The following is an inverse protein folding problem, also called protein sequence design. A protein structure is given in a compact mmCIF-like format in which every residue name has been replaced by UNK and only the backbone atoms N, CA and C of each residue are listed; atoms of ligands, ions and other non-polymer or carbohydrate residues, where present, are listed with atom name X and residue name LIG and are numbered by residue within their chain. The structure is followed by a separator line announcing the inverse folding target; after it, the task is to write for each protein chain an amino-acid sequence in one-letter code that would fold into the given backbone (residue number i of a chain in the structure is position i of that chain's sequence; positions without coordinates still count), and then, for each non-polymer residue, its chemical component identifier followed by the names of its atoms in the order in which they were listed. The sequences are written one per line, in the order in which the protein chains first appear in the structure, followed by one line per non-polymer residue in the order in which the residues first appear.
data_IF_196960872260
#
_entry.id   IF_196960872260
#
_cell.length_a   1.000
_cell.length_b   1.000
_cell.length_c   1.000
_cell.angle_alpha   90.00
_cell.angle_beta   90.00
_cell.angle_gamma   90.00
#
_symmetry.space_group_name_H-M   'P 1'
#
loop_
_entity.id
_entity.type
_entity.pdbx_description
1 polymer ?
#
# COMPACT_ATOMS: atom_id res chain seq x y z
N UNK A 1 -3.17 1.15 -54.14
CA UNK A 1 -2.48 1.30 -52.52
C UNK A 1 -4.05 1.32 -51.48
N UNK A 2 -4.65 -0.06 -51.43
CA UNK A 2 -5.99 0.63 -50.37
C UNK A 2 -4.86 1.07 -48.73
N UNK A 3 -5.07 1.89 -47.92
CA UNK A 3 -4.63 2.38 -46.58
C UNK A 3 -4.49 1.18 -45.60
N UNK A 4 -3.58 0.40 -45.18
CA UNK A 4 -4.21 -0.50 -43.97
C UNK A 4 -5.30 -0.02 -43.55
N UNK A 5 -6.40 -0.61 -42.52
CA UNK A 5 -7.64 -0.52 -41.60
C UNK A 5 -6.81 0.11 -40.74
N UNK A 6 -7.69 1.60 -39.78
CA UNK A 6 -7.05 1.95 -39.10
C UNK A 6 -6.88 0.75 -37.81
N UNK A 7 -6.23 0.29 -37.06
CA UNK A 7 -5.97 -0.25 -35.88
C UNK A 7 -6.80 -0.28 -34.65
N UNK A 8 -8.10 -0.94 -34.20
CA UNK A 8 -8.64 -1.01 -32.85
C UNK A 8 -8.08 0.02 -32.10
N UNK A 9 -8.45 1.35 -30.89
CA UNK A 9 -8.17 1.90 -29.63
C UNK A 9 -7.70 0.65 -29.00
N UNK A 10 -6.77 1.03 -28.17
CA UNK A 10 -6.52 0.34 -26.82
C UNK A 10 -6.60 0.87 -25.68
N UNK A 11 -7.27 0.38 -24.86
CA UNK A 11 -7.49 1.05 -23.29
C UNK A 11 -6.73 0.12 -22.63
N UNK A 12 -5.72 0.50 -21.46
CA UNK A 12 -5.24 -0.49 -20.81
C UNK A 12 -6.34 0.60 -19.57
N UNK A 13 -7.05 -0.60 -18.48
CA UNK A 13 -7.73 -0.29 -17.54
C UNK A 13 -7.38 -0.22 -15.97
N UNK A 14 -6.40 0.32 -15.41
CA UNK A 14 -5.84 0.22 -14.34
C UNK A 14 -6.34 0.42 -13.06
N UNK A 15 -7.63 0.87 -12.61
CA UNK A 15 -7.87 0.86 -11.50
C UNK A 15 -7.50 0.77 -9.82
N UNK A 16 -7.87 1.03 -8.78
CA UNK A 16 -8.06 0.53 -7.64
C UNK A 16 -9.48 0.02 -7.28
N UNK A 17 -9.79 -0.63 -5.99
CA UNK A 17 -11.22 -0.69 -5.70
C UNK A 17 -11.76 0.71 -5.33
N UNK A 18 -13.04 1.14 -5.25
CA UNK A 18 -12.94 2.19 -4.38
C UNK A 18 -14.05 1.46 -2.91
N UNK A 19 -13.53 1.79 -1.59
CA UNK A 19 -13.79 1.48 -0.65
C UNK A 19 -15.16 1.69 -0.01
N UNK A 20 -16.05 0.41 0.22
CA UNK A 20 -17.73 0.66 0.43
C UNK A 20 -17.92 0.64 -0.48
N UNK A 21 -17.79 0.14 -1.86
CA UNK A 21 -18.95 0.32 -3.00
C UNK A 21 -18.27 -0.34 -4.12
N UNK A 22 -17.03 -0.58 -4.68
CA UNK A 22 -16.20 -1.55 -5.56
C UNK A 22 -15.13 -2.06 -5.73
N UNK A 23 -15.23 -3.53 -6.10
CA UNK A 23 -13.97 -3.91 -5.90
C UNK A 23 -13.27 -3.20 -7.29
N UNK A 24 -11.55 -3.38 -7.26
CA UNK A 24 -10.74 -3.21 -8.58
C UNK A 24 -11.12 -4.00 -9.30
N UNK A 25 -11.91 -5.05 -9.70
CA UNK A 25 -12.43 -5.66 -10.99
C UNK A 25 -13.72 -4.85 -11.03
N UNK A 26 -14.93 -4.62 -10.38
CA UNK A 26 -16.32 -4.02 -10.70
C UNK A 26 -16.34 -2.49 -11.03
N UNK A 27 -14.50 -2.09 -10.55
CA UNK A 27 -14.18 -0.22 -10.88
C UNK A 27 -13.77 -0.56 -12.18
N UNK A 28 -12.51 -2.05 -12.99
CA UNK A 28 -12.36 -1.83 -14.34
C UNK A 28 -13.02 -2.00 -15.42
N UNK A 29 -14.16 -2.75 -14.98
CA UNK A 29 -15.49 -3.35 -15.45
C UNK A 29 -16.57 -2.25 -16.05
N UNK A 30 -16.90 -1.45 -14.89
CA UNK A 30 -17.48 0.06 -14.69
C UNK A 30 -16.83 0.72 -16.29
N UNK A 31 -15.40 0.90 -16.26
CA UNK A 31 -14.20 1.65 -16.86
C UNK A 31 -14.52 1.22 -18.31
N UNK A 32 -14.48 0.36 -18.41
CA UNK A 32 -14.60 -0.66 -20.14
C UNK A 32 -16.25 -0.21 -20.22
N UNK A 33 -17.17 -0.73 -19.71
CA UNK A 33 -18.92 -0.11 -19.96
C UNK A 33 -18.61 1.64 -20.60
N UNK A 34 -18.02 2.18 -20.20
CA UNK A 34 -18.31 3.77 -20.58
C UNK A 34 -17.52 3.91 -21.07
N UNK A 35 -16.32 3.24 -21.79
CA UNK A 35 -15.42 3.66 -22.85
C UNK A 35 -16.05 3.13 -24.22
N UNK A 36 -16.47 1.64 -23.91
CA UNK A 36 -17.42 0.99 -25.19
C UNK A 36 -18.54 1.74 -25.54
N UNK A 37 -19.02 2.36 -24.85
CA UNK A 37 -20.66 3.63 -25.01
C UNK A 37 -19.96 4.19 -26.14
N UNK A 38 -18.58 4.81 -26.21
CA UNK A 38 -18.24 5.68 -26.97
C UNK A 38 -17.19 5.03 -28.40
N UNK A 39 -16.55 4.39 -27.73
CA UNK A 39 -15.66 3.17 -29.21
C UNK A 39 -16.24 1.57 -28.80
N UNK A 40 -17.04 1.13 -29.51
CA UNK A 40 -17.39 0.05 -29.42
C UNK A 40 -16.16 -0.81 -29.62
N UNK A 41 -15.63 -1.18 -30.70
CA UNK A 41 -14.44 -2.31 -31.06
C UNK A 41 -13.23 -1.65 -30.25
N UNK A 42 -13.36 -0.84 -29.71
CA UNK A 42 -11.67 -0.68 -28.44
C UNK A 42 -11.81 -1.84 -27.90
N UNK A 43 -10.40 -2.32 -27.82
CA UNK A 43 -9.66 -3.25 -27.43
C UNK A 43 -9.17 -2.81 -25.72
N UNK A 44 -10.21 -3.64 -24.97
CA UNK A 44 -9.94 -3.16 -23.14
C UNK A 44 -9.21 -3.89 -22.79
N UNK A 45 -7.93 -3.49 -22.20
CA UNK A 45 -7.11 -4.75 -21.04
C UNK A 45 -7.85 -4.31 -20.11
N UNK A 46 -8.49 -4.88 -19.12
CA UNK A 46 -8.80 -4.68 -18.02
C UNK A 46 -7.47 -5.60 -16.87
N UNK A 47 -7.38 -4.58 -15.97
CA UNK A 47 -6.28 -4.71 -15.05
C UNK A 47 -6.18 -3.80 -13.49
N UNK A 48 -7.05 -5.02 -13.21
CA UNK A 48 -7.59 -4.54 -11.62
C UNK A 48 -6.60 -4.32 -10.77
N UNK A 49 -6.17 -3.97 -9.99
CA UNK A 49 -5.57 -3.80 -9.42
C UNK A 49 -5.26 -3.50 -7.66
N UNK A 50 -4.68 -4.23 -7.04
CA UNK A 50 -4.99 -4.44 -5.34
C UNK A 50 -3.26 -3.89 -5.15
N UNK A 51 -3.29 -3.24 -3.63
CA UNK A 51 -2.46 -2.34 -2.65
C UNK A 51 -1.97 -2.75 -1.25
N UNK A 52 -2.61 -3.62 -1.28
CA UNK A 52 -2.37 -5.02 -0.02
C UNK A 52 -3.34 -4.85 1.10
N UNK A 53 -4.48 -3.94 0.39
CA UNK A 53 -5.53 -3.93 1.23
C UNK A 53 -6.64 -4.76 1.17
N UNK A 54 -7.64 -4.08 1.19
CA UNK A 54 -8.84 -5.29 0.62
C UNK A 54 -8.89 -5.60 -0.36
N UNK A 55 -9.16 -7.63 -0.82
CA UNK A 55 -9.63 -7.94 -1.91
C UNK A 55 -8.41 -8.81 -2.26
N UNK A 56 -7.21 -8.21 -1.99
CA UNK A 56 -5.92 -8.96 -2.11
C UNK A 56 -5.60 -9.95 -2.34
N UNK A 57 -5.70 -10.85 -1.23
CA UNK A 57 -5.73 -12.55 -0.95
C UNK A 57 -6.55 -13.02 -2.17
N UNK A 58 -7.79 -12.54 -2.35
CA UNK A 58 -8.67 -13.00 -3.26
C UNK A 58 -8.25 -12.79 -4.78
N UNK A 59 -7.44 -11.32 -5.23
CA UNK A 59 -7.07 -11.20 -6.44
C UNK A 59 -5.87 -12.30 -6.71
N UNK A 60 -4.79 -12.20 -5.77
CA UNK A 60 -3.73 -13.20 -5.99
C UNK A 60 -4.11 -15.18 -5.68
N UNK A 61 -5.28 -15.39 -5.50
CA UNK A 61 -5.36 -16.62 -5.50
C UNK A 61 -6.47 -16.85 -6.78
N UNK A 62 -6.95 -16.00 -6.80
CA UNK A 62 -7.72 -16.41 -8.39
C UNK A 62 -6.45 -16.14 -9.27
N UNK A 63 -5.50 -15.35 -9.40
CA UNK A 63 -4.54 -15.50 -10.82
C UNK A 63 -3.77 -16.33 -10.86
N UNK A 64 -3.23 -17.13 -9.21
CA UNK A 64 -2.68 -18.39 -9.58
C UNK A 64 -3.07 -19.47 -9.22
N UNK A 65 -4.46 -19.60 -9.66
CA UNK A 65 -5.14 -20.64 -9.33
C UNK A 65 -5.18 -21.28 -8.07
N UNK A 66 -5.56 -20.67 -7.15
CA UNK A 66 -5.34 -20.77 -5.89
C UNK A 66 -6.59 -21.22 -5.05
N UNK A 67 -6.75 -20.88 -3.88
CA UNK A 67 -8.13 -20.47 -3.38
C UNK A 67 -8.04 -20.09 -1.87
N UNK A 68 -9.58 -19.46 -1.52
CA UNK A 68 -9.16 -18.95 -0.32
C UNK A 68 -9.93 -19.55 0.96
N UNK A 69 -9.58 -19.65 2.34
CA UNK A 69 -9.49 -20.66 3.09
C UNK A 69 -10.45 -19.14 4.42
N UNK A 70 -11.56 -20.23 4.70
CA UNK A 70 -12.52 -19.23 5.27
C UNK A 70 -12.29 -19.84 6.68
N UNK A 71 -12.63 -19.06 7.98
CA UNK A 71 -12.37 -19.44 8.86
C UNK A 71 -12.79 -17.74 10.02
N UNK A 72 -12.66 -18.06 11.10
CA UNK A 72 -13.31 -17.01 11.96
C UNK A 72 -11.62 -16.77 13.15
N UNK A 73 -11.69 -15.82 13.28
CA UNK A 73 -10.67 -15.00 13.94
C UNK A 73 -10.76 -13.30 14.98
N UNK A 74 -9.83 -13.31 15.72
CA UNK A 74 -9.87 -12.35 16.41
C UNK A 74 -10.16 -10.60 15.39
N UNK A 75 -10.81 -9.91 15.49
CA UNK A 75 -11.35 -9.05 15.05
C UNK A 75 -10.65 -7.60 15.85
N UNK A 76 -10.14 -6.08 15.19
CA UNK A 76 -9.71 -5.25 15.69
C UNK A 76 -10.04 -4.88 17.13
N UNK A 77 -11.66 -4.94 17.45
CA UNK A 77 -12.34 -4.73 18.72
C UNK A 77 -12.04 -6.09 19.86
N UNK A 78 -11.29 -6.99 19.14
CA UNK A 78 -10.96 -8.33 20.32
C UNK A 78 -12.55 -8.93 19.74
N UNK A 79 -13.02 -8.61 19.35
CA UNK A 79 -14.72 -9.74 18.89
C UNK A 79 -14.50 -10.15 17.49
N UNK A 80 -14.67 -11.48 17.47
CA UNK A 80 -14.60 -12.59 16.62
C UNK A 80 -15.05 -12.32 15.08
N UNK A 81 -14.72 -12.20 14.33
CA UNK A 81 -15.30 -11.92 12.47
C UNK A 81 -14.69 -13.26 12.07
N UNK A 82 -15.67 -13.27 11.02
CA UNK A 82 -15.63 -14.26 9.62
C UNK A 82 -14.44 -13.29 9.13
N UNK A 83 -13.36 -14.37 8.40
CA UNK A 83 -12.24 -13.67 7.74
C UNK A 83 -11.50 -14.86 6.93
N UNK A 84 -10.68 -14.51 6.30
CA UNK A 84 -9.61 -15.55 5.53
C UNK A 84 -8.83 -15.83 5.16
N UNK A 85 -7.87 -16.28 4.46
CA UNK A 85 -6.50 -16.26 3.79
C UNK A 85 -6.32 -16.77 2.73
N UNK A 86 -5.93 -16.52 1.95
CA UNK A 86 -5.40 -17.38 0.21
C UNK A 86 -4.35 -18.35 0.54
N UNK A 87 -4.58 -19.89 -0.10
CA UNK A 87 -3.27 -20.55 -0.41
C UNK A 87 -3.19 -20.05 -2.03
N UNK A 88 -2.07 -19.65 -2.61
CA UNK A 88 -1.55 -19.73 -3.97
C UNK A 88 -1.74 -20.97 -4.68
N UNK A 89 -1.95 -20.88 -6.01
CA UNK A 89 -1.68 -22.18 -6.69
C UNK A 89 -0.32 -22.12 -6.74
N UNK A 90 0.17 -23.76 -7.02
CA UNK A 90 1.39 -24.32 -7.62
C UNK A 90 2.76 -23.48 -8.07
N UNK A 91 2.28 -22.33 -8.98
CA UNK A 91 3.05 -21.57 -9.79
C UNK A 91 3.52 -20.90 -8.68
N UNK A 92 2.99 -20.47 -7.51
CA UNK A 92 3.31 -19.70 -6.50
C UNK A 92 4.67 -20.40 -5.46
N UNK A 93 5.41 -20.87 -5.48
CA UNK A 93 5.67 -21.47 -4.92
C UNK A 93 7.10 -20.51 -3.61
N UNK A 94 7.17 -21.29 -3.01
CA UNK A 94 8.22 -20.69 -1.97
C UNK A 94 9.81 -20.88 -2.35
N UNK A 95 10.70 -20.29 -2.44
CA UNK A 95 12.13 -21.07 -2.82
C UNK A 95 12.40 -22.21 -2.12
N UNK A 96 11.75 -22.64 -1.05
CA UNK A 96 12.41 -23.70 -0.31
C UNK A 96 10.97 -25.19 -0.54
N UNK A 97 9.76 -25.04 -1.75
CA UNK A 97 9.45 -25.92 -2.49
C UNK A 97 7.87 -25.87 -1.39
N UNK A 98 7.79 -25.03 0.03
CA UNK A 98 6.78 -25.58 0.20
C UNK A 98 5.10 -24.32 -0.23
N UNK A 99 4.08 -24.52 0.36
CA UNK A 99 3.16 -23.64 0.18
C UNK A 99 3.22 -22.36 0.12
N UNK A 100 3.02 -21.28 -0.62
CA UNK A 100 2.95 -19.73 -0.90
C UNK A 100 1.03 -19.71 -0.15
N UNK A 101 1.31 -18.11 0.86
CA UNK A 101 0.08 -18.10 1.17
C UNK A 101 -0.36 -16.77 1.55
N UNK A 102 -1.34 -16.12 1.11
CA UNK A 102 -1.56 -14.60 1.50
C UNK A 102 -2.48 -14.14 2.35
N UNK A 103 -1.76 -13.38 3.30
CA UNK A 103 -2.47 -13.00 4.94
C UNK A 103 -3.03 -11.66 4.91
N UNK A 104 -4.16 -11.05 4.13
CA UNK A 104 -4.32 -9.65 3.61
C UNK A 104 -4.93 -8.91 5.60
N UNK A 105 -4.60 -7.83 5.88
CA UNK A 105 -4.61 -7.66 7.33
C UNK A 105 -5.67 -6.72 7.22
N UNK A 106 -6.22 -5.83 6.14
CA UNK A 106 -7.27 -5.55 5.99
C UNK A 106 -8.63 -6.65 6.59
N UNK A 107 -9.02 -7.63 6.24
CA UNK A 107 -9.46 -8.79 6.05
C UNK A 107 -10.14 -9.67 7.86
N UNK A 108 -9.01 -9.05 8.70
CA UNK A 108 -9.17 -9.17 10.03
C UNK A 108 -9.02 -7.84 11.12
N UNK A 109 -8.24 -7.12 10.44
CA UNK A 109 -7.86 -5.91 11.37
C UNK A 109 -8.26 -4.74 10.59
N UNK A 110 -8.98 -4.37 9.54
CA UNK A 110 -9.50 -3.42 8.83
C UNK A 110 -10.02 -2.57 9.49
N UNK A 111 -10.14 -1.12 9.08
CA UNK A 111 -10.68 -0.10 9.69
C UNK A 111 -11.91 -0.18 8.68
N UNK A 112 -12.41 -0.84 8.13
CA UNK A 112 -14.10 -0.98 8.12
C UNK A 112 -14.98 -2.11 8.90
N UNK A 113 -13.49 -3.04 9.67
CA UNK A 113 -14.34 -3.80 10.86
C UNK A 113 -14.24 -2.59 12.30
N UNK A 114 -14.20 -1.73 12.43
CA UNK A 114 -14.14 -0.84 13.38
C UNK A 114 -15.41 0.05 13.71
N UNK A 115 -16.37 -0.41 13.84
CA UNK A 115 -17.53 0.70 13.99
C UNK A 115 -17.36 2.42 14.25
N UNK A 116 -18.11 3.26 13.82
CA UNK A 116 -16.82 4.57 14.02
C UNK A 116 -16.95 5.08 15.33
N UNK A 117 -18.28 4.85 15.94
CA UNK A 117 -18.69 4.85 17.61
C UNK A 117 -17.25 4.33 18.55
N UNK A 118 -16.36 3.26 17.79
CA UNK A 118 -15.48 2.14 18.54
C UNK A 118 -14.23 2.69 18.09
N UNK A 119 -13.87 3.80 17.44
CA UNK A 119 -12.55 4.13 16.76
C UNK A 119 -11.99 4.59 17.48
N UNK A 120 -11.00 3.52 18.58
CA UNK A 120 -9.90 4.10 19.29
C UNK A 120 -8.70 2.83 18.68
N UNK A 121 -7.84 3.69 17.87
CA UNK A 121 -6.61 3.12 17.65
C UNK A 121 -5.47 2.62 18.94
N UNK A 122 -5.56 3.30 19.73
CA UNK A 122 -4.85 3.09 21.34
C UNK A 122 -5.54 1.64 21.64
N UNK A 123 -6.80 0.43 21.21
CA UNK A 123 -7.76 -0.14 21.93
C UNK A 123 -7.32 -1.45 20.75
N UNK A 124 -7.36 -0.85 19.72
CA UNK A 124 -7.48 -1.96 18.30
C UNK A 124 -6.32 -2.66 18.48
N UNK A 125 -6.40 -4.36 18.31
CA UNK A 125 -5.51 -5.03 17.83
C UNK A 125 -5.09 -6.05 16.42
N UNK A 126 -3.77 -6.30 16.52
CA UNK A 126 -3.69 -6.75 14.88
C UNK A 126 -3.40 -8.39 15.24
N UNK A 127 -4.56 -9.06 16.63
CA UNK A 127 -4.03 -10.25 16.86
C UNK A 127 -4.08 -11.25 15.90
N UNK A 128 -6.03 -11.17 15.39
CA UNK A 128 -5.94 -11.73 13.99
C UNK A 128 -5.58 -12.02 13.27
N UNK A 129 -4.60 -11.01 12.63
CA UNK A 129 -3.13 -11.27 11.67
C UNK A 129 -2.56 -12.37 12.30
N UNK A 130 -2.01 -12.41 13.43
CA UNK A 130 -1.18 -13.42 13.64
C UNK A 130 -1.64 -14.94 13.54
N UNK A 131 -3.11 -15.12 14.15
CA UNK A 131 -4.25 -16.07 14.11
C UNK A 131 -4.39 -16.46 12.60
N UNK A 132 -4.38 -15.25 11.40
CA UNK A 132 -4.36 -15.86 9.77
C UNK A 132 -2.85 -16.59 9.67
N UNK A 133 -1.39 -16.13 10.02
CA UNK A 133 -0.48 -16.28 9.80
C UNK A 133 0.11 -17.65 10.61
N UNK A 134 -0.50 -17.81 11.90
CA UNK A 134 -0.64 -19.52 12.06
C UNK A 134 -1.72 -20.42 11.34
N UNK A 135 -2.73 -20.13 11.02
CA UNK A 135 -3.51 -20.72 10.30
C UNK A 135 -2.62 -21.27 8.65
N UNK A 136 -2.18 -20.03 8.29
CA UNK A 136 -1.55 -20.53 6.67
C UNK A 136 -0.29 -21.06 7.26
N UNK A 137 0.35 -21.24 8.54
CA UNK A 137 1.70 -22.11 8.84
C UNK A 137 0.39 -23.82 8.85
N UNK A 138 -0.54 -23.93 9.52
CA UNK A 138 -1.35 -24.78 9.95
C UNK A 138 -1.48 -25.78 8.63
N UNK A 139 -1.76 -25.11 7.54
CA UNK A 139 -1.87 -25.60 5.99
C UNK A 139 -0.44 -25.90 5.50
N UNK A 140 0.46 -25.54 6.16
CA UNK A 140 1.92 -26.11 5.14
C UNK A 140 2.52 -25.01 4.51
N UNK A 141 2.01 -23.42 5.10
CA UNK A 141 2.43 -22.66 4.02
C UNK A 141 4.53 -22.28 4.63
N UNK A 142 5.15 -22.20 3.58
CA UNK A 142 6.59 -21.87 3.86
C UNK A 142 7.26 -20.49 3.61
N UNK A 143 6.17 -19.86 3.16
CA UNK A 143 6.11 -18.56 2.58
C UNK A 143 4.91 -17.79 2.51
N UNK A 144 4.77 -16.34 3.30
CA UNK A 144 3.35 -16.08 4.00
C UNK A 144 3.98 -14.43 3.58
N UNK A 145 2.52 -13.81 2.76
CA UNK A 145 2.90 -12.13 2.12
C UNK A 145 0.97 -12.04 2.68
N UNK A 146 2.62 -11.15 3.65
CA UNK A 146 1.11 -10.20 4.17
C UNK A 146 0.86 -8.78 3.79
N UNK A 147 -0.16 -8.48 3.22
CA UNK A 147 -0.91 -7.41 2.39
C UNK A 147 -0.75 -6.17 3.81
N UNK A 148 -0.07 -5.12 3.63
CA UNK A 148 -0.68 -4.01 4.29
C UNK A 148 -1.18 -2.59 3.89
N UNK A 149 -2.90 -2.93 4.13
CA UNK A 149 -3.69 -1.89 3.85
C UNK A 149 -4.83 -1.80 4.08
N UNK A 150 -5.42 -0.60 4.46
CA UNK A 150 -6.38 -0.13 5.41
C UNK A 150 -6.28 -0.43 6.84
N UNK A 151 -5.63 -0.56 7.29
CA UNK A 151 -5.77 -0.94 8.73
C UNK A 151 -6.31 -0.06 9.49
N UNK A 152 -7.26 -0.89 10.90
CA UNK A 152 -8.00 -0.26 11.90
C UNK A 152 -7.21 0.02 13.33
N UNK A 153 -5.81 -0.19 12.66
CA UNK A 153 -5.12 -0.71 14.36
C UNK A 153 -4.10 0.08 14.33
N UNK A 154 -2.96 0.39 15.83
CA UNK A 154 -1.86 1.44 15.70
C UNK A 154 -1.27 0.74 17.02
N UNK A 155 -1.57 -0.58 16.78
CA UNK A 155 -0.75 -1.60 18.62
C UNK A 155 0.67 -1.97 17.75
N UNK A 156 1.72 -1.53 16.84
CA UNK A 156 2.81 -1.87 16.32
C UNK A 156 2.86 -3.42 15.91
N UNK A 157 2.09 -4.30 15.71
CA UNK A 157 2.20 -5.65 15.49
C UNK A 157 1.91 -6.28 17.04
N UNK A 158 1.67 -5.92 17.82
CA UNK A 158 1.62 -6.51 19.14
C UNK A 158 1.13 -7.78 19.46
N UNK A 159 -0.37 -7.56 19.16
CA UNK A 159 -1.50 -8.75 18.79
C UNK A 159 -0.38 -9.92 18.47
N UNK A 160 -0.11 -9.35 16.90
CA UNK A 160 0.12 -10.15 16.02
C UNK A 160 1.20 -11.37 16.46
N UNK A 161 2.24 -10.67 17.05
CA UNK A 161 3.42 -11.74 18.09
C UNK A 161 3.00 -12.39 18.85
N UNK A 162 1.84 -11.45 19.65
CA UNK A 162 1.14 -12.56 21.10
C UNK A 162 0.68 -13.84 20.55
N UNK A 163 -0.59 -13.71 19.17
CA UNK A 163 -0.88 -14.74 18.61
C UNK A 163 0.13 -15.78 18.21
N UNK A 164 0.98 -15.50 17.95
CA UNK A 164 2.21 -16.17 17.12
C UNK A 164 3.24 -16.64 18.62
N UNK A 165 2.79 -16.57 19.53
CA UNK A 165 3.26 -16.87 21.06
C UNK A 165 4.32 -16.24 21.79
N UNK A 166 4.35 -15.14 21.09
CA UNK A 166 5.33 -13.81 22.21
C UNK A 166 4.58 -13.49 23.25
N UNK A 167 4.91 -13.23 24.43
CA UNK A 167 4.48 -13.18 25.67
C UNK A 167 5.51 -11.34 26.17
N UNK A 168 4.65 -9.81 26.14
CA UNK A 168 4.21 -9.18 26.25
C UNK A 168 4.30 -8.36 27.94
N UNK A 169 5.33 -8.84 28.39
CA UNK A 169 4.99 -8.53 29.50
C UNK A 169 5.80 -6.84 30.02
N UNK A 170 4.82 -6.54 31.53
CA UNK A 170 5.10 -5.10 32.16
C UNK A 170 6.25 -5.47 33.12
N UNK A 171 6.82 -4.19 33.88
CA UNK A 171 7.63 -4.50 35.08
C UNK A 171 7.33 -5.72 36.01
N UNK A 172 5.99 -6.05 36.38
CA UNK A 172 5.76 -6.96 36.98
C UNK A 172 5.77 -8.39 36.55
N UNK A 173 6.07 -8.97 35.65
CA UNK A 173 5.68 -9.48 35.13
C UNK A 173 4.60 -10.33 34.13
N UNK A 174 3.71 -9.43 34.06
CA UNK A 174 2.39 -9.77 33.81
C UNK A 174 2.11 -9.28 32.65
N UNK A 175 1.27 -10.20 31.90
CA UNK A 175 0.99 -9.97 30.64
C UNK A 175 0.16 -8.67 30.07
N UNK A 176 0.45 -7.69 29.17
CA UNK A 176 0.03 -6.93 28.80
C UNK A 176 -1.27 -7.31 28.01
N UNK A 177 -2.38 -6.06 28.01
CA UNK A 177 -3.73 -6.35 27.13
C UNK A 177 -3.64 -6.14 26.16
N UNK A 178 -4.40 -6.28 24.86
CA UNK A 178 -4.70 -5.75 23.67
C UNK A 178 -4.42 -4.38 23.38
N UNK A 179 -3.80 -3.60 22.55
CA UNK A 179 -3.58 -2.34 21.77
C UNK A 179 -2.71 -1.48 22.53
N UNK A 180 -2.57 -0.44 21.39
CA UNK A 180 -1.39 -0.07 20.78
C UNK A 180 -0.94 0.55 22.68
N UNK A 181 -1.92 1.31 23.48
CA UNK A 181 -1.97 2.38 24.25
C UNK A 181 -1.11 1.43 25.30
N UNK A 182 -1.10 -0.40 25.72
CA UNK A 182 -1.10 -0.63 26.76
C UNK A 182 0.96 -0.93 26.20
N UNK A 183 1.58 -1.00 25.29
CA UNK A 183 3.15 -0.76 24.94
C UNK A 183 3.81 0.07 26.28
N UNK A 184 3.03 1.42 26.61
CA UNK A 184 3.72 2.37 27.47
C UNK A 184 4.01 1.58 28.18
N UNK A 185 3.48 0.84 29.16
CA UNK A 185 3.70 -0.23 30.12
C UNK A 185 4.48 -1.16 29.51
N UNK A 186 5.10 -1.57 28.34
CA UNK A 186 5.93 -2.73 27.99
C UNK A 186 7.21 -2.96 28.68
N UNK A 187 7.57 -3.73 29.35
CA UNK A 187 9.46 -3.83 30.04
C UNK A 187 9.66 -4.83 29.49
N UNK A 188 9.42 -5.93 28.73
CA UNK A 188 9.97 -7.36 27.93
C UNK A 188 9.09 -8.04 27.08
N UNK A 189 9.55 -8.40 26.11
CA UNK A 189 8.99 -9.09 25.43
C UNK A 189 10.07 -10.66 25.30
N UNK A 190 9.47 -11.61 26.28
CA UNK A 190 9.54 -13.01 25.73
C UNK A 190 8.95 -13.85 24.62
N UNK A 191 10.39 -14.64 23.80
CA UNK A 191 9.91 -14.88 22.72
C UNK A 191 9.84 -16.68 22.62
N UNK A 192 9.94 -16.94 24.16
CA UNK A 192 10.23 -18.29 24.45
C UNK A 192 9.64 -19.45 23.57
N UNK A 193 7.92 -19.12 23.99
CA UNK A 193 6.78 -19.90 22.55
C UNK A 193 6.43 -19.53 21.82
N UNK A 194 7.04 -18.75 20.66
CA UNK A 194 6.94 -18.18 19.45
C UNK A 194 7.26 -19.90 19.12
N UNK A 195 5.78 -19.56 17.59
CA UNK A 195 5.64 -20.83 16.91
C UNK A 195 7.07 -20.66 16.13
N UNK A 196 7.46 -22.36 16.63
CA UNK A 196 9.02 -22.36 16.53
C UNK A 196 9.25 -22.46 14.63
N UNK A 197 8.05 -22.94 13.89
CA UNK A 197 8.01 -22.87 12.48
C UNK A 197 7.91 -21.56 11.86
N UNK A 198 7.76 -20.67 12.45
CA UNK A 198 8.47 -18.89 11.88
C UNK A 198 9.87 -18.85 11.31
N UNK A 199 10.57 -19.95 11.76
CA UNK A 199 12.20 -19.83 11.60
C UNK A 199 12.71 -20.78 10.33
N UNK A 200 11.42 -21.40 9.74
CA UNK A 200 11.82 -21.81 8.37
C UNK A 200 11.05 -21.11 7.52
N UNK A 201 10.43 -20.43 7.49
CA UNK A 201 8.87 -19.22 6.92
C UNK A 201 9.87 -17.96 6.34
N UNK A 202 9.34 -17.95 4.79
CA UNK A 202 9.64 -16.82 4.58
C UNK A 202 8.60 -15.86 4.71
N UNK A 203 8.79 -14.92 5.44
CA UNK A 203 7.59 -13.65 5.66
C UNK A 203 7.71 -12.93 4.91
N UNK A 204 6.92 -11.97 4.31
CA UNK A 204 7.03 -10.92 3.33
C UNK A 204 5.69 -10.56 3.79
N UNK A 205 6.28 -8.51 4.00
CA UNK A 205 5.32 -7.86 3.98
C UNK A 205 5.54 -6.63 2.50
N UNK A 206 4.20 -6.77 2.15
CA UNK A 206 3.68 -5.82 0.82
C UNK A 206 2.97 -4.73 1.88
N UNK A 207 3.73 -3.48 1.70
CA UNK A 207 3.85 -2.36 2.24
C UNK A 207 3.91 -0.51 1.55
N UNK A 208 3.82 0.29 2.14
CA UNK A 208 4.30 1.37 2.02
C UNK A 208 5.14 1.93 2.53
N UNK A 209 6.67 1.77 1.33
CA UNK A 209 8.18 1.88 2.07
C UNK A 209 8.34 3.16 2.86
N UNK A 210 6.95 4.60 2.61
CA UNK A 210 7.21 6.07 3.10
C UNK A 210 6.60 5.95 4.38
N UNK A 211 5.70 4.74 4.96
CA UNK A 211 5.41 4.63 6.54
C UNK A 211 6.64 3.90 7.44
N UNK A 212 6.56 4.73 8.10
CA UNK A 212 7.72 4.72 9.17
C UNK A 212 7.39 4.62 10.53
N UNK A 213 7.65 3.89 11.68
CA UNK A 213 7.04 3.73 12.99
C UNK A 213 7.05 4.58 13.82
N UNK A 214 8.02 5.69 13.93
CA UNK A 214 8.34 6.69 14.93
C UNK A 214 8.74 8.04 13.91
N UNK A 215 9.08 8.72 15.03
CA UNK A 215 9.45 10.31 14.63
C UNK A 215 8.45 11.62 14.22
N UNK A 216 8.32 12.51 13.83
CA UNK A 216 7.41 13.26 13.29
C UNK A 216 6.48 12.65 11.85
N UNK A 217 6.92 12.01 11.34
CA UNK A 217 6.29 11.26 10.61
C UNK A 217 5.52 10.03 10.59
N UNK A 218 5.90 9.52 11.85
CA UNK A 218 5.77 8.24 12.68
C UNK A 218 4.15 7.84 12.42
N UNK A 219 3.67 6.69 12.23
CA UNK A 219 2.79 6.10 11.92
C UNK A 219 1.27 6.55 12.41
N UNK A 220 1.37 6.73 13.99
CA UNK A 220 0.91 7.55 15.11
C UNK A 220 0.29 8.75 14.65
N UNK A 221 1.06 9.76 14.41
CA UNK A 221 0.93 10.98 13.97
C UNK A 221 0.26 11.46 12.33
N UNK A 222 0.64 10.43 11.10
CA UNK A 222 0.20 10.41 10.35
C UNK A 222 -1.31 9.45 10.03
N UNK A 223 -1.66 8.79 10.74
CA UNK A 223 -2.83 7.66 10.31
C UNK A 223 -3.51 7.76 11.65
N UNK A 224 -3.11 8.26 12.95
CA UNK A 224 -4.22 8.50 14.43
C UNK A 224 -5.36 8.50 14.13
N UNK A 225 -5.44 9.61 13.73
CA UNK A 225 -6.12 11.05 14.19
C UNK A 225 -7.28 9.80 12.86
N UNK A 226 -7.52 9.66 11.49
CA UNK A 226 -8.21 8.86 10.62
C UNK A 226 -8.93 7.40 11.17
N UNK A 227 -8.43 6.97 12.16
CA UNK A 227 -8.46 5.82 12.97
C UNK A 227 -9.26 6.36 14.18
N UNK A 228 -9.87 7.74 14.49
CA UNK A 228 -10.12 8.42 15.66
C UNK A 228 -9.38 8.57 17.02
N UNK A 229 -8.22 9.21 16.58
CA UNK A 229 -7.50 8.96 17.75
C UNK A 229 -7.41 10.60 18.37
N UNK A 230 -7.95 11.24 19.31
CA UNK A 230 -8.07 12.79 19.49
C UNK A 230 -5.80 13.21 19.34
N UNK A 231 -6.07 14.30 19.68
CA UNK A 231 -4.08 14.60 19.42
C UNK A 231 -3.60 14.29 20.56
N UNK A 232 -4.03 14.10 21.40
CA UNK A 232 -3.47 13.90 22.78
C UNK A 232 -3.33 11.81 23.21
N UNK A 233 -4.25 11.56 22.37
CA UNK A 233 -3.74 10.13 22.26
C UNK A 233 -2.64 9.72 21.14
N UNK A 234 -2.77 10.57 19.79
CA UNK A 234 -1.79 10.15 18.98
C UNK A 234 -0.30 10.84 19.28
N UNK A 235 -0.32 11.42 20.39
CA UNK A 235 1.48 11.61 21.40
C UNK A 235 1.84 10.44 22.29
N UNK A 236 0.51 10.17 23.04
CA UNK A 236 0.77 8.79 23.76
C UNK A 236 0.93 7.86 22.91
N UNK A 237 0.51 7.31 21.81
CA UNK A 237 0.69 6.31 20.88
C UNK A 237 1.97 6.43 20.19
N UNK A 238 2.58 7.77 20.54
CA UNK A 238 3.89 7.48 19.36
C UNK A 238 5.07 7.19 20.14
N UNK A 239 4.55 8.12 22.01
CA UNK A 239 5.62 7.35 22.88
C UNK A 239 5.50 5.92 22.96
N UNK A 240 4.38 5.40 22.66
CA UNK A 240 4.08 3.67 23.35
C UNK A 240 4.77 2.87 22.13
N UNK A 241 4.75 3.47 20.67
CA UNK A 241 5.42 2.81 19.41
C UNK A 241 7.14 3.11 19.62
N UNK A 242 7.50 3.95 20.21
CA UNK A 242 9.09 4.69 20.46
C UNK A 242 9.40 3.30 21.47
N UNK A 243 9.02 3.37 22.65
CA UNK A 243 8.94 1.93 23.74
C UNK A 243 9.16 1.00 22.84
N UNK A 244 8.14 0.27 22.08
CA UNK A 244 7.94 -1.09 21.40
C UNK A 244 9.10 -1.35 20.73
N UNK A 245 9.64 -0.05 19.49
CA UNK A 245 10.75 -0.08 19.32
C UNK A 245 11.56 -0.72 19.48
N UNK A 246 12.23 -0.09 20.52
CA UNK A 246 13.56 -0.11 20.94
C UNK A 246 13.36 -1.30 21.89
N UNK A 247 12.48 -1.46 22.77
CA UNK A 247 12.29 -3.41 23.67
C UNK A 247 12.35 -4.24 22.54
N UNK A 248 11.79 -4.02 21.17
CA UNK A 248 11.59 -5.31 20.28
C UNK A 248 13.56 -5.31 19.74
N UNK A 249 13.56 -4.18 19.33
CA UNK A 249 15.14 -4.30 19.22
C UNK A 249 16.38 -4.91 20.19
N UNK A 250 15.40 -4.87 20.90
CA UNK A 250 16.63 -5.16 22.33
C UNK A 250 16.41 -6.78 22.64
N UNK A 251 15.05 -7.08 22.39
CA UNK A 251 14.65 -8.77 23.48
C UNK A 251 14.55 -9.49 22.15
N UNK A 252 14.30 -9.15 20.70
CA UNK A 252 13.86 -9.82 19.87
C UNK A 252 14.60 -10.30 18.82
N UNK A 253 15.04 -8.79 18.37
CA UNK A 253 16.00 -8.81 17.47
C UNK A 253 17.32 -8.91 17.63
N UNK A 254 18.04 -9.09 18.67
CA UNK A 254 19.31 -8.85 19.54
C UNK A 254 20.05 -7.46 19.20
N UNK A 255 21.48 -7.80 19.78
CA UNK A 255 22.48 -6.83 19.84
C UNK A 255 23.11 -6.60 18.38
N UNK A 256 22.76 -7.21 17.79
CA UNK A 256 23.74 -7.26 16.01
C UNK A 256 22.72 -5.67 15.43
N UNK A 257 21.27 -5.86 15.49
CA UNK A 257 20.74 -4.88 15.02
C UNK A 257 20.23 -3.42 15.86
N UNK A 258 20.30 -3.32 17.19
CA UNK A 258 20.56 -2.17 17.88
C UNK A 258 21.46 -1.21 17.57
N UNK A 259 22.38 -1.20 16.80
CA UNK A 259 23.39 -0.07 16.35
C UNK A 259 23.33 0.17 15.29
N UNK A 260 22.72 0.43 14.23
CA UNK A 260 22.57 0.64 12.55
C UNK A 260 21.97 2.21 13.37
N UNK A 261 23.46 3.07 13.51
CA UNK A 261 22.89 4.93 13.27
C UNK A 261 22.48 5.08 11.96
N UNK A 262 21.10 5.84 11.68
CA UNK A 262 20.56 6.31 10.16
C UNK A 262 22.11 6.85 9.81
N UNK A 263 22.20 6.21 8.46
CA UNK A 263 23.63 7.25 7.86
C UNK A 263 23.11 8.52 7.17
N UNK A 264 23.98 9.30 7.26
CA UNK A 264 23.33 10.63 7.39
C UNK A 264 23.58 10.39 5.58
N UNK A 265 22.92 11.08 4.86
CA UNK A 265 22.83 11.59 3.48
C UNK A 265 22.78 10.28 2.40
N UNK A 266 20.92 9.31 2.52
CA UNK A 266 20.69 9.03 1.37
C UNK A 266 19.41 9.64 1.28
N UNK A 267 19.46 10.18 0.09
CA UNK A 267 18.32 10.91 -0.36
C UNK A 267 16.95 10.48 0.07
N UNK A 268 16.15 10.66 -0.07
CA UNK A 268 14.57 9.96 -0.05
C UNK A 268 14.91 9.72 -1.37
N UNK A 269 14.66 7.94 -0.98
CA UNK A 269 14.01 6.72 -1.84
C UNK A 269 14.50 7.24 -4.10
N UNK A 270 15.41 7.62 -4.14
CA UNK A 270 15.47 7.66 -5.56
C UNK A 270 15.21 6.11 -6.25
N UNK A 271 13.79 6.55 -7.03
CA UNK A 271 13.59 4.90 -7.57
C UNK A 271 14.64 4.50 -8.09
N UNK A 272 14.49 2.81 -8.47
CA UNK A 272 15.58 2.35 -8.69
C UNK A 272 14.79 2.47 -10.26
N UNK A 273 16.39 2.64 -10.60
CA UNK A 273 16.05 2.90 -12.35
C UNK A 273 15.89 1.59 -13.08
N UNK A 274 15.56 1.72 -14.06
CA UNK A 274 14.58 0.74 -15.11
C UNK A 274 15.36 -0.48 -15.30
N UNK A 275 15.32 -1.49 -14.75
CA UNK A 275 15.50 -2.82 -15.18
C UNK A 275 15.41 -2.81 -17.00
N UNK A 276 17.04 -3.27 -17.47
CA UNK A 276 16.79 -3.43 -18.76
C UNK A 276 16.51 -5.15 -19.10
N UNK A 277 15.25 -5.76 -19.44
CA UNK A 277 14.89 -6.76 -20.02
C UNK A 277 15.73 -8.27 -19.46
N UNK A 278 14.88 -8.79 -19.25
CA UNK A 278 15.21 -10.33 -19.38
C UNK A 278 13.52 -11.25 -19.75
N UNK A 279 13.69 -12.05 -21.13
CA UNK A 279 12.91 -12.24 -21.39
C UNK A 279 12.62 -13.70 -21.06
N UNK A 280 10.90 -14.03 -20.60
CA UNK A 280 10.25 -15.29 -21.37
C UNK A 280 10.66 -16.55 -20.02
N UNK A 281 10.35 -16.29 -18.40
CA UNK A 281 10.13 -17.24 -17.70
C UNK A 281 8.45 -16.73 -16.63
N UNK A 282 8.17 -18.03 -16.29
CA UNK A 282 6.70 -17.34 -15.57
C UNK A 282 7.11 -16.78 -14.23
N UNK A 283 5.97 -15.77 -13.91
CA UNK A 283 6.06 -14.96 -12.84
C UNK A 283 7.21 -15.36 -11.28
N UNK A 284 8.21 -15.14 -11.41
CA UNK A 284 8.80 -15.72 -10.24
C UNK A 284 8.46 -14.69 -9.63
N UNK A 285 8.16 -14.40 -8.56
CA UNK A 285 8.51 -13.27 -6.96
C UNK A 285 10.15 -13.63 -6.89
N UNK A 286 10.62 -12.87 -7.47
CA UNK A 286 12.35 -12.88 -7.76
C UNK A 286 12.72 -12.58 -6.62
N UNK A 287 13.56 -13.39 -5.68
CA UNK A 287 14.45 -13.16 -5.23
C UNK A 287 15.37 -12.15 -4.92
N UNK A 288 14.45 -10.77 -3.97
CA UNK A 288 15.84 -9.82 -3.95
C UNK A 288 16.60 -10.42 -2.76
N UNK A 289 18.09 -9.92 -2.97
CA UNK A 289 19.09 -10.64 -1.78
C UNK A 289 18.38 -9.89 -0.60
N UNK A 290 18.77 -10.94 0.80
CA UNK A 290 18.61 -10.59 2.14
C UNK A 290 20.04 -9.50 2.28
N UNK A 291 19.36 -8.32 2.54
CA UNK A 291 20.19 -7.21 3.34
C UNK A 291 20.72 -8.01 4.69
N UNK A 292 22.05 -8.19 4.91
CA UNK A 292 22.31 -8.48 6.40
C UNK A 292 22.45 -7.51 6.73
N UNK A 293 21.50 -7.13 6.76
CA UNK A 293 22.04 -5.48 7.64
C UNK A 293 20.67 -5.56 8.77
N UNK A 294 20.60 -5.16 9.72
CA UNK A 294 19.58 -5.05 10.55
C UNK A 294 18.46 -4.33 10.23
N UNK A 295 17.13 -4.21 10.57
CA UNK A 295 16.24 -2.80 9.96
C UNK A 295 16.19 -2.07 11.36
N UNK A 296 16.19 -0.62 11.40
CA UNK A 296 16.15 0.61 12.06
C UNK A 296 14.34 -0.06 12.33
N UNK A 297 13.80 -0.68 13.12
CA UNK A 297 12.19 -0.73 13.80
C UNK A 297 11.83 0.32 13.68
N UNK A 298 12.68 1.72 14.24
CA UNK A 298 12.23 3.45 14.30
C UNK A 298 11.70 4.24 12.81
N UNK A 299 12.50 4.25 12.04
CA UNK A 299 12.62 4.90 10.74
C UNK A 299 13.03 3.93 9.59
N UNK A 300 13.07 3.13 9.72
CA UNK A 300 12.86 2.36 8.56
C UNK A 300 11.75 2.33 7.80
N UNK A 301 11.84 1.99 6.32
CA UNK A 301 11.11 1.98 5.25
C UNK A 301 9.87 1.05 5.49
N UNK A 302 8.84 1.24 5.61
CA UNK A 302 7.44 -0.14 5.81
C UNK A 302 7.71 -0.10 7.14
N UNK A 303 8.01 0.21 8.35
CA UNK A 303 8.19 -0.06 9.46
C UNK A 303 7.07 0.36 10.05
N UNK A 304 6.23 1.33 9.75
CA UNK A 304 5.15 1.80 10.27
C UNK A 304 3.99 1.18 9.58
N UNK A 305 3.94 0.43 8.20
CA UNK A 305 2.14 -0.12 7.63
C UNK A 305 1.96 -0.50 8.39
N UNK A 306 0.33 -0.75 8.22
CA UNK A 306 -0.80 -0.80 9.35
C UNK A 306 -0.53 -1.01 10.65
N UNK A 307 -0.12 0.38 11.24
CA UNK A 307 0.15 0.97 12.66
C UNK A 307 0.89 0.85 13.24
N UNK A 308 2.15 0.15 12.46
CA UNK A 308 3.32 -0.56 13.05
C UNK A 308 3.36 -2.04 13.04
N UNK A 309 2.49 -2.95 12.36
CA UNK A 309 2.22 -4.41 11.75
C UNK A 309 3.84 -4.80 11.06
N UNK A 310 4.19 -3.58 10.35
CA UNK A 310 5.72 -3.86 9.91
C UNK A 310 6.59 -3.92 11.02
N UNK A 311 7.08 -3.44 12.07
CA UNK A 311 7.93 -3.24 12.23
C UNK A 311 8.43 -4.81 13.70
N UNK A 312 6.87 -4.80 13.83
CA UNK A 312 6.55 -6.22 14.55
C UNK A 312 6.34 -7.63 14.08
N UNK A 313 6.35 -7.39 12.99
CA UNK A 313 7.21 -8.61 11.54
C UNK A 313 8.20 -8.77 11.28
N UNK A 314 8.76 -7.80 11.04
CA UNK A 314 10.21 -7.58 10.85
C UNK A 314 11.25 -7.38 11.85
N UNK A 315 10.85 -7.82 13.02
CA UNK A 315 11.07 -8.11 14.03
C UNK A 315 11.83 -9.77 14.05
N UNK A 316 10.36 -9.95 13.76
CA UNK A 316 10.30 -11.57 13.57
C UNK A 316 11.35 -12.19 12.32
N UNK A 317 12.06 -11.05 11.86
CA UNK A 317 12.83 -11.74 10.29
C UNK A 317 12.16 -11.42 9.15
N UNK A 318 10.51 -10.47 9.00
CA UNK A 318 9.91 -10.60 7.92
C UNK A 318 10.66 -9.45 6.87
N UNK A 319 10.14 -9.90 5.62
CA UNK A 319 11.41 -8.57 4.62
C UNK A 319 10.46 -7.81 4.48
N UNK A 320 10.13 -6.34 4.52
CA UNK A 320 9.48 -5.39 4.10
C UNK A 320 9.80 -5.06 2.68
N UNK A 321 8.57 -4.91 1.51
CA UNK A 321 8.78 -5.01 0.51
C UNK A 321 7.78 -3.75 -0.07
N UNK A 322 8.44 -3.11 -1.06
CA UNK A 322 7.54 -2.26 -1.46
C UNK A 322 6.58 -2.84 -2.60
N UNK A 323 5.16 -2.77 -1.69
CA UNK A 323 3.36 -3.27 -2.61
C UNK A 323 3.56 -3.48 -3.53
N UNK A 324 4.23 -2.87 -4.48
CA UNK A 324 3.70 -3.04 -6.23
C UNK A 324 5.24 -3.76 -6.83
N UNK A 325 6.16 -3.96 -5.89
CA UNK A 325 7.37 -4.75 -6.35
C UNK A 325 6.89 -6.15 -6.16
N UNK A 326 5.57 -6.27 -5.16
CA UNK A 326 5.16 -7.71 -4.66
C UNK A 326 3.85 -7.80 -5.60
N UNK A 327 3.13 -6.68 -5.68
CA UNK A 327 1.72 -7.51 -6.24
C UNK A 327 1.53 -7.07 -7.42
N UNK A 328 2.15 -6.38 -8.21
CA UNK A 328 1.97 -6.15 -9.65
C UNK A 328 3.16 -6.97 -10.62
N UNK A 329 4.34 -7.55 -9.47
CA UNK A 329 5.22 -8.36 -10.83
C UNK A 329 4.67 -9.20 -11.10
N UNK A 330 3.61 -10.03 -11.00
CA UNK A 330 2.50 -11.28 -11.93
C UNK A 330 1.90 -10.58 -12.31
N UNK A 331 1.65 -9.43 -13.20
CA UNK A 331 0.72 -8.73 -14.05
C UNK A 331 1.21 -8.41 -15.13
N UNK A 332 2.27 -8.32 -15.44
CA UNK A 332 3.10 -7.84 -16.83
C UNK A 332 2.72 -6.51 -16.90
N UNK A 333 2.50 -6.08 -15.91
CA UNK A 333 2.12 -4.32 -16.07
C UNK A 333 2.50 -3.62 -17.03
N UNK A 334 4.01 -3.48 -17.33
CA UNK A 334 4.31 -2.39 -17.85
C UNK A 334 4.31 -2.68 -19.50
N UNK A 335 4.79 -4.02 -19.44
CA UNK A 335 4.17 -4.30 -20.79
C UNK A 335 2.72 -4.46 -21.84
N UNK A 336 1.91 -4.20 -20.60
CA UNK A 336 0.40 -3.93 -20.76
C UNK A 336 0.09 -2.64 -21.36
N UNK A 337 0.70 -1.85 -20.28
CA UNK A 337 0.76 -0.52 -20.12
C UNK A 337 1.38 0.54 -21.89
N UNK A 338 2.26 -0.52 -21.98
CA UNK A 338 3.28 0.16 -23.08
C UNK A 338 2.28 -0.29 -24.74
N UNK A 339 1.99 -0.87 -24.25
CA UNK A 339 0.63 -1.46 -25.49
C UNK A 339 -0.76 -0.37 -25.83
N UNK A 340 -1.03 0.26 -24.75
CA UNK A 340 -2.35 1.17 -24.76
C UNK A 340 -2.15 2.47 -25.10
N UNK A 341 -3.49 2.79 -26.14
CA UNK A 341 -3.10 4.21 -26.43
C UNK A 341 -3.56 5.32 -25.25
N UNK A 342 -4.61 5.02 -24.22
CA UNK A 342 -4.49 5.50 -23.46
C UNK A 342 -4.79 4.71 -22.45
N UNK A 343 -4.39 4.88 -20.69
CA UNK A 343 -4.65 4.70 -19.76
C UNK A 343 -5.15 4.82 -18.89
N UNK A 344 -6.27 4.12 -18.84
CA UNK A 344 -6.90 4.97 -17.39
C UNK A 344 -6.93 4.22 -16.15
N UNK A 345 -6.84 4.88 -15.27
CA UNK A 345 -6.73 4.68 -13.98
C UNK A 345 -8.22 5.19 -13.01
N UNK A 346 -8.26 4.52 -11.69
CA UNK A 346 -8.87 4.99 -10.76
C UNK A 346 -8.97 4.61 -9.07
N UNK A 347 -9.16 5.28 -8.36
CA UNK A 347 -9.22 5.56 -7.09
C UNK A 347 -10.52 5.86 -6.39
N UNK A 348 -10.82 5.71 -5.05
CA UNK A 348 -12.28 6.58 -4.13
C UNK A 348 -12.20 7.67 -3.77
N UNK A 349 -10.52 8.37 -3.24
CA UNK A 349 -10.27 9.93 -3.42
C UNK A 349 -8.75 9.45 -4.06
N UNK A 350 -8.69 11.21 -5.04
CA UNK A 350 -7.24 11.59 -5.48
C UNK A 350 -7.43 12.99 -4.79
N UNK A 351 -6.28 12.59 -3.66
CA UNK A 351 -5.61 14.18 -3.02
C UNK A 351 -3.89 13.87 -2.75
N UNK A 352 -3.50 14.59 -1.63
CA UNK A 352 -2.14 14.46 -1.61
C UNK A 352 -1.71 13.56 -1.13
N UNK A 353 -2.32 12.69 -0.64
CA UNK A 353 -1.54 10.96 -0.64
C UNK A 353 -1.30 10.34 -1.50
N UNK A 354 -2.14 10.39 -2.61
CA UNK A 354 -2.05 9.24 -4.21
C UNK A 354 -0.41 9.43 -4.21
N UNK A 355 0.13 10.71 -3.73
CA UNK A 355 1.51 10.93 -4.99
C UNK A 355 2.29 9.61 -3.86
N UNK A 356 2.04 9.40 -2.57
CA UNK A 356 3.19 8.37 -1.61
C UNK A 356 2.64 7.41 -2.03
N UNK A 357 2.40 6.92 -3.24
CA UNK A 357 2.52 5.81 -3.68
C UNK A 357 1.20 4.84 -3.63
N UNK A 358 0.21 5.29 -3.84
CA UNK A 358 -1.44 4.61 -4.41
C UNK A 358 -0.90 4.21 -5.51
N UNK A 359 -2.14 3.51 -6.18
CA UNK A 359 -2.09 3.05 -7.39
C UNK A 359 -2.61 3.90 -8.33
N UNK A 360 -3.14 4.94 -8.36
CA UNK A 360 -2.91 5.97 -9.64
C UNK A 360 -1.38 6.89 -9.92
N UNK A 361 -0.94 7.29 -8.74
CA UNK A 361 0.14 7.66 -8.78
C UNK A 361 1.45 6.73 -9.39
N UNK A 362 1.33 5.19 -9.02
CA UNK A 362 1.98 4.12 -9.32
C UNK A 362 1.53 3.72 -11.20
N UNK A 363 0.69 3.65 -11.71
CA UNK A 363 0.33 3.39 -12.78
C UNK A 363 0.67 4.65 -13.83
N UNK A 364 0.35 5.75 -12.92
CA UNK A 364 1.18 7.17 -14.26
C UNK A 364 2.42 7.11 -14.58
N UNK A 365 2.88 7.10 -13.26
CA UNK A 365 4.38 6.77 -13.22
C UNK A 365 5.27 5.71 -14.09
N UNK A 366 4.10 4.36 -14.09
CA UNK A 366 5.40 3.26 -14.98
C UNK A 366 4.84 3.60 -16.76
N UNK A 367 3.38 3.94 -16.94
CA UNK A 367 2.86 4.32 -18.30
C UNK A 367 3.47 5.51 -18.66
N UNK A 368 3.81 6.40 -17.99
CA UNK A 368 4.87 7.55 -18.44
C UNK A 368 6.28 7.12 -19.10
N UNK A 369 6.37 6.48 -18.26
CA UNK A 369 8.17 5.47 -18.97
C UNK A 369 7.45 4.48 -20.24
N UNK A 370 6.45 4.71 -20.61
CA UNK A 370 6.42 4.14 -21.89
C UNK A 370 5.18 5.31 -22.99
N UNK A 371 6.00 6.63 -22.60
CA UNK A 371 5.22 7.93 -23.10
C UNK A 371 3.52 7.32 -23.39
N UNK A 372 2.52 6.48 -22.13
CA UNK A 372 1.52 6.73 -22.67
C UNK A 372 0.91 7.78 -22.08
N UNK A 373 -0.52 8.30 -22.35
CA UNK A 373 -1.34 9.22 -21.44
C UNK A 373 -2.26 8.57 -20.40
N UNK A 374 -2.30 9.20 -19.62
CA UNK A 374 -2.93 8.72 -18.24
C UNK A 374 -4.10 9.47 -18.11
N UNK A 375 -5.52 8.82 -18.07
CA UNK A 375 -6.56 9.29 -17.43
C UNK A 375 -6.92 9.17 -15.64
N UNK A 376 -7.40 10.01 -14.86
CA UNK A 376 -7.36 8.93 -13.43
C UNK A 376 -8.58 9.47 -13.03
N UNK A 377 -9.88 8.57 -12.93
CA UNK A 377 -11.12 9.02 -12.16
C UNK A 377 -11.35 8.57 -10.68
N UNK A 378 -12.31 9.65 -10.15
CA UNK A 378 -12.05 9.43 -8.75
C UNK A 378 -13.34 10.28 -8.22
N UNK A 379 -13.28 9.08 -6.72
CA UNK A 379 -14.78 9.60 -6.34
C UNK A 379 -14.84 10.85 -5.66
N UNK A 380 -13.78 11.49 -4.89
CA UNK A 380 -13.56 12.40 -4.30
C UNK A 380 -12.00 12.76 -5.09
N UNK A 381 -12.09 14.51 -5.17
CA UNK A 381 -11.00 15.09 -5.31
C UNK A 381 -10.65 16.18 -4.30
N UNK A 382 -9.82 15.39 -3.57
CA UNK A 382 -9.76 16.37 -2.50
C UNK A 382 -8.26 17.25 -2.39
N UNK A 383 -7.80 17.80 -1.52
CA UNK A 383 -6.85 18.75 -1.41
C UNK A 383 -5.54 17.73 -1.84
N UNK A 384 -5.04 18.47 -2.39
CA UNK A 384 -3.50 18.88 -3.13
C UNK A 384 -3.85 17.88 -4.39
N UNK A 385 -4.62 17.51 -4.94
CA UNK A 385 -5.21 16.48 -5.90
C UNK A 385 -4.11 16.71 -7.15
N UNK A 386 -3.87 18.08 -7.60
CA UNK A 386 -3.65 18.49 -8.20
C UNK A 386 -1.91 17.89 -8.40
N UNK A 387 -1.48 17.97 -7.53
CA UNK A 387 0.06 17.57 -6.98
C UNK A 387 0.34 16.23 -7.68
N UNK A 388 -0.49 15.18 -8.54
CA UNK A 388 -0.43 14.20 -9.28
C UNK A 388 -0.37 14.35 -10.93
N UNK A 389 -0.55 15.35 -11.06
CA UNK A 389 0.62 15.85 -12.50
C UNK A 389 1.59 15.49 -12.59
N UNK A 390 2.21 16.19 -11.14
CA UNK A 390 3.59 15.35 -10.73
C UNK A 390 4.12 14.52 -11.51
N UNK A 391 3.36 12.82 -10.79
CA UNK A 391 3.15 11.51 -10.76
C UNK A 391 3.13 10.85 -11.76
N UNK A 392 2.32 11.72 -13.19
CA UNK A 392 2.43 11.30 -14.49
C UNK A 392 0.93 11.22 -14.83
N UNK A 393 0.00 11.83 -14.10
CA UNK A 393 -1.49 11.84 -14.47
C UNK A 393 -1.34 13.35 -15.27
N UNK A 394 -2.02 12.90 -16.59
CA UNK A 394 -2.21 13.77 -17.43
C UNK A 394 -3.41 14.89 -17.37
N UNK A 395 -4.54 13.91 -16.45
CA UNK A 395 -5.58 14.76 -16.62
C UNK A 395 -6.66 13.61 -15.49
N UNK A 396 -6.96 14.51 -14.66
CA UNK A 396 -8.19 13.16 -13.61
C UNK A 396 -9.47 14.31 -13.61
N UNK A 397 -10.60 13.44 -13.64
CA UNK A 397 -11.74 13.90 -13.26
C UNK A 397 -12.62 13.24 -12.00
N UNK A 398 -13.45 13.77 -11.00
CA UNK A 398 -14.42 13.04 -10.42
C UNK A 398 -15.68 12.70 -11.26
N UNK A 399 -16.16 11.68 -10.44
CA UNK A 399 -17.22 10.55 -10.87
C UNK A 399 -18.45 11.04 -10.43
N UNK A 400 -18.71 11.97 -9.50
CA UNK A 400 -19.99 12.24 -9.21
C UNK A 400 -20.40 13.93 -10.31
N UNK A 401 -21.75 12.92 -10.10
CA UNK A 401 -22.27 14.15 -11.15
C UNK A 401 -23.13 15.86 -10.52
N UNK A 402 -23.18 15.21 -9.68
CA UNK A 402 -23.71 16.34 -8.37
C UNK A 402 -22.97 16.44 -6.70
N UNK A 403 -23.30 16.74 -6.21
CA UNK A 403 -23.34 17.21 -4.55
C UNK A 403 -24.55 15.34 -4.35
N UNK A 404 -24.34 14.38 -3.63
CA UNK A 404 -25.03 13.39 -3.34
C UNK A 404 -25.00 13.19 -2.35
N UNK A 405 -25.68 12.22 -1.53
CA UNK A 405 -25.70 11.75 -0.35
C UNK A 405 -24.47 10.57 -0.19
N UNK A 406 -23.84 10.34 1.31
CA UNK A 406 -22.41 9.24 0.60
C UNK A 406 -23.13 8.31 0.69
N UNK A 407 -24.19 7.66 1.01
CA UNK A 407 -24.95 6.26 0.91
C UNK A 407 -25.42 5.99 -0.79
N UNK A 408 -25.94 7.12 -1.49
CA UNK A 408 -26.34 7.43 -2.88
C UNK A 408 -24.70 6.85 -3.67
N UNK A 409 -23.69 7.20 -3.32
CA UNK A 409 -22.90 7.84 -3.70
C UNK A 409 -22.07 6.25 -3.63
N UNK A 410 -22.12 5.42 -2.51
CA UNK A 410 -21.27 4.58 -2.83
C UNK A 410 -22.17 3.11 -3.40
N UNK A 411 -23.56 3.45 -2.79
CA UNK A 411 -24.55 2.56 -4.18
C UNK A 411 -24.41 2.41 -5.45
N UNK A 412 -24.56 3.43 -6.27
CA UNK A 412 -24.62 4.41 -7.06
C UNK A 412 -23.09 3.78 -8.04
N UNK A 413 -21.82 3.60 -7.20
CA UNK A 413 -20.63 4.35 -7.92
C UNK A 413 -20.06 3.63 -9.05
N UNK A 414 -20.86 2.35 -9.50
CA UNK A 414 -20.81 1.57 -10.67
C UNK A 414 -21.32 2.48 -11.69
N UNK A 415 -22.36 2.91 -12.09
CA UNK A 415 -22.93 3.95 -12.44
C UNK A 415 -22.30 5.12 -12.47
N UNK A 416 -22.24 5.72 -11.76
CA UNK A 416 -21.27 6.92 -11.88
C UNK A 416 -19.42 7.09 -12.18
N UNK A 417 -19.03 6.12 -12.15
CA UNK A 417 -17.55 5.42 -12.49
C UNK A 417 -17.70 5.43 -14.24
N UNK A 418 -19.22 4.19 -14.52
CA UNK A 418 -19.29 3.99 -16.41
C UNK A 418 -19.72 5.49 -16.80
N UNK A 419 -20.56 6.83 -16.33
CA UNK A 419 -21.08 8.02 -16.91
C UNK A 419 -19.71 8.84 -17.01
N UNK A 420 -18.98 8.45 -16.07
CA UNK A 420 -17.46 9.26 -15.63
C UNK A 420 -16.23 9.19 -17.01
N UNK A 421 -16.29 7.55 -17.02
CA UNK A 421 -15.52 7.21 -18.15
C UNK A 421 -15.76 7.52 -19.79
N UNK A 422 -17.34 7.40 -19.86
CA UNK A 422 -17.65 7.58 -21.51
C UNK A 422 -17.39 9.46 -21.33
N UNK A 423 -17.94 10.14 -20.42
CA UNK A 423 -17.64 11.43 -20.24
C UNK A 423 -16.53 12.25 -21.01
N UNK A 424 -15.80 11.36 -20.07
CA UNK A 424 -14.45 12.17 -20.14
C UNK A 424 -13.08 11.62 -21.58
N UNK A 425 -13.76 10.22 -22.18
CA UNK A 425 -13.57 9.88 -23.82
C UNK A 425 -14.20 10.93 -24.73
N UNK A 426 -15.38 11.15 -24.60
CA UNK A 426 -16.13 12.22 -25.32
C UNK A 426 -15.20 13.53 -25.55
N UNK A 427 -14.90 13.83 -23.98
CA UNK A 427 -14.37 15.48 -24.21
C UNK A 427 -12.82 14.95 -24.70
N UNK A 428 -11.80 13.68 -24.54
CA UNK A 428 -10.93 13.39 -25.26
C UNK A 428 -10.73 13.83 -26.76
N UNK A 429 -11.61 12.70 -27.49
CA UNK A 429 -12.24 12.86 -29.04
C UNK A 429 -12.93 13.90 -29.40
N UNK A 430 -12.96 15.08 -28.91
CA UNK A 430 -13.31 16.57 -28.82
C UNK A 430 -12.18 17.06 -29.10
N UNK A 431 -11.26 16.60 -28.16
CA UNK A 431 -9.97 17.55 -28.52
C UNK A 431 -9.28 17.04 -29.76
N UNK A 432 -9.10 15.61 -30.16
CA UNK A 432 -8.29 15.25 -31.37
C UNK A 432 -9.16 15.81 -32.71
N UNK A 433 -10.26 16.87 -32.69
CA UNK A 433 -10.45 17.11 -33.27
C UNK A 433 -10.51 18.73 -33.41
N UNK A 434 -10.13 19.37 -32.09
CA UNK A 434 -9.72 20.91 -32.30
C UNK A 434 -8.26 20.38 -32.90
N UNK A 435 -7.36 19.61 -32.77
CA UNK A 435 -6.23 19.49 -33.15
C UNK A 435 -5.86 19.38 -34.43
N UNK A 436 -6.53 18.82 -35.34
CA UNK A 436 -6.34 18.53 -36.56
C UNK A 436 -6.63 19.89 -37.68
N UNK A 437 -6.01 21.18 -37.11
CA UNK A 437 -5.58 22.57 -37.62
C UNK A 437 -4.12 22.63 -36.91
N UNK A 438 -3.26 22.77 -37.66
CA UNK A 438 -1.99 23.03 -37.15
C UNK A 438 -1.86 24.17 -36.61
N UNK A 439 -1.37 24.25 -35.50
CA UNK A 439 -0.61 24.88 -34.74
C UNK A 439 -1.40 25.84 -33.49
N UNK A 440 -2.87 25.46 -33.27
CA UNK A 440 -3.31 26.16 -32.06
C UNK A 440 -3.06 25.74 -31.18
N UNK A 441 -2.83 24.29 -30.47
CA UNK A 441 -2.77 23.76 -29.31
C UNK A 441 -1.80 22.44 -29.20
N UNK A 442 -0.37 23.16 -28.90
CA UNK A 442 0.42 22.03 -28.42
C UNK A 442 0.64 22.30 -27.26
N UNK A 443 0.51 21.17 -26.40
CA UNK A 443 0.47 21.32 -24.68
C UNK A 443 1.82 22.45 -24.42
N UNK A 444 1.35 22.93 -23.14
CA UNK A 444 2.59 23.88 -22.78
C UNK A 444 3.61 23.03 -22.53
N UNK A 445 4.96 23.32 -22.58
CA UNK A 445 6.04 22.08 -21.94
C UNK A 445 6.36 22.56 -21.15
N UNK A 446 6.36 21.02 -20.33
CA UNK A 446 6.77 21.19 -19.27
C UNK A 446 7.54 22.16 -18.36
N UNK A 447 7.01 22.91 -17.23
CA UNK A 447 7.89 24.04 -16.82
C UNK A 447 9.28 23.35 -16.15
N UNK A 448 10.49 24.46 -16.69
CA UNK A 448 11.55 24.12 -16.36
C UNK A 448 11.78 23.60 -14.76
N UNK A 449 12.48 22.88 -14.37
CA UNK A 449 12.88 21.95 -12.93
C UNK A 449 13.06 23.45 -12.79
N UNK A 450 12.53 24.22 -10.74
CA UNK A 450 13.67 25.29 -10.44
C UNK A 450 14.96 24.45 -10.39
N UNK A 451 15.80 25.88 -10.63
CA UNK A 451 17.38 25.19 -10.30
C UNK A 451 17.32 25.19 -8.65
N UNK A 452 18.30 24.76 -7.96
CA UNK A 452 18.58 24.46 -6.96
C UNK A 452 18.46 25.27 -6.21
N UNK A 453 17.81 25.96 -5.57
CA UNK A 453 18.24 27.39 -4.49
C UNK A 453 19.56 27.71 -3.78
N UNK A 454 19.71 28.72 -4.18
CA UNK A 454 21.21 28.42 -3.68
C UNK A 454 21.10 28.36 -2.08
N UNK A 455 22.03 27.58 -1.61
CA UNK A 455 22.31 27.40 -0.22
C UNK A 455 22.49 28.69 1.04
N UNK A 456 21.17 28.67 1.45
CA UNK A 456 21.32 29.62 2.93
C UNK A 456 23.25 29.17 3.58
N UNK A 457 23.99 29.80 3.10
CA UNK A 457 25.37 30.84 4.17
C UNK A 457 24.94 30.66 5.69
N UNK A 458 24.75 29.24 6.23
CA UNK A 458 24.81 29.45 7.71
C UNK A 458 26.25 30.87 8.19
N UNK A 459 25.84 31.84 8.87
CA UNK A 459 26.98 32.44 8.97
C UNK A 459 27.99 31.87 10.57
N UNK A 460 28.98 31.66 10.04
CA UNK A 460 30.01 31.39 11.30
C UNK A 460 29.96 31.56 12.58
N UNK A 461 30.10 31.33 13.56
CA UNK A 461 30.43 32.11 14.90
C UNK A 461 31.52 32.75 15.38
N UNK A 462 31.18 33.88 15.52
CA UNK A 462 32.43 34.92 15.73
C UNK A 462 33.24 34.34 16.87
N UNK A 463 34.39 34.74 16.95
CA UNK A 463 35.23 34.31 17.79
C UNK A 463 35.22 34.70 19.59
N UNK A 464 35.12 34.05 20.26
CA UNK A 464 34.49 34.25 22.16
C UNK A 464 35.61 35.86 22.16
N UNK A 465 34.91 36.71 22.92
CA UNK A 465 35.64 37.63 24.06
C UNK A 465 36.18 37.16 25.22
N UNK A 466 37.27 37.44 25.05
CA UNK A 466 37.85 37.61 26.56
C UNK A 466 37.24 38.12 27.99
N UNK A 467 37.24 37.61 28.76
CA UNK A 467 37.18 37.97 30.10
C UNK A 467 37.72 39.44 30.71
N UNK A 468 36.96 40.03 30.77
CA UNK A 468 37.60 41.08 31.95
C UNK A 468 37.24 40.72 33.37
#
# INVERSE_FOLDING_TARGET
MNAPAPRPLRFAVAPSGFKESLTAREAAEAIAEGLQRVVPDADTDLIPLVDGGEGTAEALAAATGGALHHLTATGPTGVAVPTHFALLGPGARGAAGGRAAVVEMAAVAGLSLVPPDQRDPGATTTRGVGELVRAALDFGARRILVGCGDSGTSDGGAGALQALGARLLDADGRELPPGGRALARLARVDRSRLDPRLADTELLVACNPFNVLCGPQGVARVFGPQKGASPAQVEELSAALERWARILARDVCGPAVALASPTPGLPPYAAPAPAHTMSGAAPALALLPSAAGGVDLRHGPGTGASGGLGAGLAALGARLLPRFDVLLDGLDLDARLARADLVVTAEGALDRQTTRGKIPAEVARRAKAHGRPVLALAGTIGEGAREVRGAGVDAYHGILPAPVALAEALGRGREFLADAAEAALRMILIGTRLTGAPGRFAPPAPAPTPPPGPGRLVPLPGPPTAPR
#
